data_IF_919132708532
#
_entry.id   IF_919132708532
#
_cell.length_a   1.000
_cell.length_b   1.000
_cell.length_c   1.000
_cell.angle_alpha   90.00
_cell.angle_beta   90.00
_cell.angle_gamma   90.00
#
_symmetry.space_group_name_H-M   'P 1'
#
loop_
_entity.id
_entity.type
_entity.pdbx_description
1 polymer ?
#
# COMPACT_ATOMS: atom_id res chain seq x y z
N UNK A 1 -9.87 36.73 16.27
CA UNK A 1 -9.40 35.73 16.73
C UNK A 1 -9.21 34.34 16.23
N UNK A 2 -10.15 33.36 15.68
CA UNK A 2 -10.42 32.00 15.13
C UNK A 2 -9.78 32.64 13.70
N UNK A 3 -9.61 33.39 13.01
CA UNK A 3 -8.53 32.71 11.30
C UNK A 3 -6.82 33.02 11.69
N UNK A 4 -6.19 33.85 12.71
CA UNK A 4 -4.98 33.18 13.51
C UNK A 4 -4.89 31.82 13.78
N UNK A 5 -5.61 31.55 14.79
CA UNK A 5 -5.21 29.47 14.92
C UNK A 5 -5.52 29.17 14.33
N UNK A 6 -6.56 29.43 12.87
CA UNK A 6 -6.40 28.25 11.69
C UNK A 6 -5.51 28.96 11.03
N UNK A 7 -4.46 29.36 10.92
CA UNK A 7 -3.55 29.73 10.05
C UNK A 7 -2.26 29.22 10.66
N UNK A 8 -2.15 29.14 12.28
CA UNK A 8 -1.26 28.49 13.01
C UNK A 8 -1.34 27.02 13.13
N UNK A 9 -2.14 26.41 13.21
CA UNK A 9 -2.65 24.95 12.53
C UNK A 9 -2.33 24.57 11.34
N UNK A 10 -2.38 25.39 10.41
CA UNK A 10 -1.91 24.78 8.99
C UNK A 10 -0.28 24.84 9.03
N UNK A 11 0.07 25.87 9.41
CA UNK A 11 1.14 25.87 9.32
C UNK A 11 2.15 24.62 10.03
N UNK A 12 1.55 24.56 10.95
CA UNK A 12 1.96 23.41 12.01
C UNK A 12 1.98 21.96 11.69
N UNK A 13 0.96 21.64 11.27
CA UNK A 13 0.11 20.64 10.36
C UNK A 13 1.52 20.25 8.99
N UNK A 14 1.85 21.51 8.21
CA UNK A 14 2.62 21.56 6.85
C UNK A 14 4.07 21.30 7.45
N UNK A 15 4.69 21.91 8.46
CA UNK A 15 5.89 21.88 9.03
C UNK A 15 6.16 20.38 9.07
N UNK A 16 5.17 19.92 10.52
CA UNK A 16 4.88 18.03 10.60
C UNK A 16 5.30 17.38 9.78
N UNK A 17 4.30 17.49 8.71
CA UNK A 17 3.95 16.68 7.28
C UNK A 17 5.71 16.48 6.23
N UNK A 18 5.91 17.99 6.27
CA UNK A 18 7.55 17.97 5.79
C UNK A 18 9.00 17.66 6.74
N UNK A 19 8.71 17.40 7.90
CA UNK A 19 9.43 16.80 8.75
C UNK A 19 9.08 15.18 8.36
N UNK A 20 8.16 14.58 8.36
CA UNK A 20 7.65 13.09 8.43
C UNK A 20 8.12 12.74 7.18
N UNK A 21 8.00 13.19 6.38
CA UNK A 21 8.62 12.92 4.58
C UNK A 21 9.55 12.93 4.49
N UNK A 22 10.76 13.73 5.60
CA UNK A 22 12.00 13.63 5.12
C UNK A 22 12.57 12.41 5.92
N UNK A 23 11.44 12.04 7.05
CA UNK A 23 12.13 10.86 7.21
C UNK A 23 11.99 9.84 7.18
N UNK A 24 10.81 9.88 6.29
CA UNK A 24 10.11 8.40 5.40
C UNK A 24 11.09 8.22 4.29
N UNK A 25 11.66 9.38 3.40
CA UNK A 25 12.59 9.34 2.21
C UNK A 25 13.92 8.58 2.87
N UNK A 26 14.46 8.24 3.90
CA UNK A 26 15.39 7.78 4.23
C UNK A 26 15.10 6.31 4.46
N UNK A 27 13.69 5.71 4.46
CA UNK A 27 13.62 4.68 4.32
C UNK A 27 13.51 4.03 3.02
N UNK A 28 14.26 2.50 3.20
CA UNK A 28 14.35 1.35 1.93
C UNK A 28 12.88 1.30 1.44
N UNK A 29 12.09 0.53 0.35
CA UNK A 29 11.02 0.59 -0.28
C UNK A 29 10.65 -0.70 0.57
N UNK A 30 11.75 -1.57 1.17
CA UNK A 30 10.71 -2.76 2.19
C UNK A 30 10.21 -2.41 3.60
N UNK A 31 11.19 -1.47 3.48
CA UNK A 31 10.75 -0.69 5.09
C UNK A 31 9.76 0.15 4.89
N UNK A 32 9.07 0.70 4.06
CA UNK A 32 7.99 1.47 3.35
C UNK A 32 6.91 0.71 3.44
N UNK A 33 6.76 -0.24 2.63
CA UNK A 33 6.28 -1.47 2.34
C UNK A 33 5.77 -2.49 3.44
N UNK A 34 6.49 -2.81 4.64
CA UNK A 34 6.02 -3.07 5.71
C UNK A 34 5.56 -2.12 6.69
N UNK A 35 5.43 -0.91 6.50
CA UNK A 35 4.50 0.09 7.66
C UNK A 35 3.17 0.72 6.68
N UNK A 36 3.35 -0.15 5.23
CA UNK A 36 2.35 0.45 4.36
C UNK A 36 2.52 1.49 4.01
N UNK A 37 3.02 2.32 3.44
CA UNK A 37 3.95 3.66 2.93
C UNK A 37 4.13 3.72 1.07
N UNK A 38 3.63 4.31 0.60
CA UNK A 38 3.82 4.09 -0.87
C UNK A 38 4.91 5.47 -1.35
N UNK A 39 6.14 4.88 -1.50
CA UNK A 39 7.33 5.92 -2.50
C UNK A 39 6.98 6.81 -3.82
N UNK A 40 6.20 6.17 -4.37
CA UNK A 40 5.32 6.79 -5.22
C UNK A 40 4.73 8.17 -4.74
N UNK A 41 3.75 7.90 -3.79
CA UNK A 41 3.18 9.03 -3.11
C UNK A 41 4.34 9.96 -2.31
N UNK A 42 5.29 9.39 -1.39
CA UNK A 42 6.23 10.37 -1.23
C UNK A 42 7.01 11.27 -2.35
N UNK A 43 7.14 10.69 -3.26
CA UNK A 43 7.52 11.52 -4.19
C UNK A 43 6.92 12.66 -4.94
N UNK A 44 5.21 12.65 -4.64
CA UNK A 44 4.51 13.57 -5.12
C UNK A 44 4.53 14.58 -3.86
N UNK A 45 5.63 14.37 -2.93
CA UNK A 45 5.66 15.68 -2.05
C UNK A 45 4.44 15.83 -0.99
N UNK A 46 3.93 17.05 0.23
CA UNK A 46 3.28 16.69 1.36
C UNK A 46 2.03 16.60 1.13
N UNK A 47 1.67 17.18 -0.56
CA UNK A 47 0.12 17.38 -0.96
C UNK A 47 -0.39 15.47 -1.12
N UNK A 48 0.20 14.91 -1.02
CA UNK A 48 0.06 13.42 -1.17
C UNK A 48 -0.19 12.93 0.09
N UNK A 49 -0.29 13.39 1.32
CA UNK A 49 -0.37 12.58 2.41
C UNK A 49 -1.95 12.16 2.46
N UNK A 50 -2.19 11.27 2.68
CA UNK A 50 -1.37 10.29 4.28
C UNK A 50 -0.12 9.34 3.62
N UNK A 51 0.30 9.47 2.09
CA UNK A 51 1.59 8.50 2.08
C UNK A 51 0.89 6.77 1.43
N UNK A 52 -0.65 6.41 2.27
CA UNK A 52 -0.50 5.37 2.52
C UNK A 52 -1.33 4.91 0.93
N UNK A 53 -1.29 3.82 0.56
CA UNK A 53 -1.85 3.27 -0.39
C UNK A 53 -3.47 3.09 0.71
N UNK A 54 -4.19 4.07 0.77
CA UNK A 54 -5.93 3.14 1.19
C UNK A 54 -6.24 2.12 -0.08
N UNK A 55 -6.70 1.24 0.94
CA UNK A 55 -7.02 -0.02 0.20
C UNK A 55 -9.19 0.27 0.62
N UNK A 56 -9.30 1.17 -0.33
CA UNK A 56 -10.56 1.13 -0.11
C UNK A 56 -11.35 0.46 -0.97
N UNK A 57 -12.10 -0.39 -0.01
CA UNK A 57 -12.83 -1.79 0.07
C UNK A 57 -12.91 -2.50 -1.55
N UNK A 58 -12.30 -2.11 -2.68
CA UNK A 58 -12.50 -2.36 -3.71
C UNK A 58 -11.26 -2.55 -4.63
N UNK A 59 -10.69 -4.17 -4.60
CA UNK A 59 -10.19 -4.87 -5.52
C UNK A 59 -8.42 -4.23 -5.81
N UNK A 60 -7.50 -4.31 -5.22
CA UNK A 60 -6.93 -5.20 -6.74
C UNK A 60 -5.48 -5.56 -6.06
N UNK A 61 -5.00 -6.59 -6.44
CA UNK A 61 -4.16 -8.27 -5.78
C UNK A 61 -2.67 -7.62 -6.09
N UNK A 62 -2.24 -7.37 -5.09
CA UNK A 62 -0.62 -6.59 -4.59
C UNK A 62 0.16 -8.39 -4.47
N UNK A 63 0.30 -8.77 -5.74
CA UNK A 63 1.74 -9.46 -5.94
C UNK A 63 2.28 -10.83 -5.39
N UNK A 64 0.99 -11.73 -4.34
CA UNK A 64 1.36 -12.92 -3.57
C UNK A 64 0.22 -13.94 -4.80
N UNK A 65 -0.73 -13.37 -5.54
CA UNK A 65 -1.88 -14.01 -6.12
C UNK A 65 -0.87 -14.55 -7.69
N UNK A 66 0.04 -14.09 -8.25
CA UNK A 66 0.57 -14.33 -9.07
C UNK A 66 1.58 -15.80 -9.82
N UNK A 67 1.38 -16.05 -8.38
CA UNK A 67 2.75 -17.68 -7.97
C UNK A 67 1.87 -18.89 -8.18
N UNK A 68 0.48 -18.43 -7.61
CA UNK A 68 -0.74 -19.83 -7.63
C UNK A 68 -1.23 -20.08 -9.29
N UNK A 69 -1.09 -19.19 -9.90
CA UNK A 69 -1.40 -19.08 -11.35
C UNK A 69 -0.95 -20.11 -12.63
N UNK A 70 0.23 -20.29 -12.40
CA UNK A 70 1.35 -20.71 -13.03
C UNK A 70 1.56 -23.02 -12.95
N UNK A 71 0.77 -23.16 -12.41
CA UNK A 71 0.67 -24.86 -11.31
C UNK A 71 -0.54 -25.10 -11.55
N UNK A 72 -1.54 -25.94 -12.66
CA UNK A 72 -2.55 -26.29 -12.84
C UNK A 72 -3.16 -26.02 -14.25
N UNK A 73 -2.45 -26.31 -15.01
CA UNK A 73 -3.21 -26.36 -16.37
C UNK A 73 -1.88 -27.64 -17.22
N UNK A 74 -2.13 -28.66 -16.09
CA UNK A 74 -1.74 -29.77 -17.16
C UNK A 74 -1.67 -31.01 -15.95
N UNK A 75 -2.49 -31.95 -16.94
CA UNK A 75 -3.14 -33.19 -16.20
C UNK A 75 -4.57 -32.98 -16.32
N UNK A 76 -5.63 -32.73 -16.98
CA UNK A 76 -6.68 -34.17 -17.68
C UNK A 76 -5.71 -35.24 -17.31
N UNK A 77 -5.83 -36.01 -16.41
CA UNK A 77 -6.38 -37.08 -16.28
C UNK A 77 -6.97 -37.93 -15.52
N UNK A 78 -8.06 -38.22 -15.92
CA UNK A 78 -9.04 -38.73 -15.25
C UNK A 78 -9.03 -40.47 -14.51
N UNK A 79 -8.33 -40.20 -13.18
CA UNK A 79 -8.65 -40.97 -12.05
C UNK A 79 -9.71 -41.37 -11.53
N UNK A 80 -11.10 -41.56 -12.38
CA UNK A 80 -12.24 -42.18 -11.56
C UNK A 80 -12.38 -43.31 -10.82
N UNK A 81 -11.72 -43.86 -9.66
CA UNK A 81 -11.92 -44.54 -9.02
C UNK A 81 -13.73 -45.09 -8.50
N UNK A 82 -14.03 -46.31 -9.36
CA UNK A 82 -15.25 -46.83 -8.89
C UNK A 82 -15.10 -47.61 -7.62
N UNK A 83 -15.54 -47.31 -6.45
CA UNK A 83 -16.15 -47.29 -5.22
C UNK A 83 -16.64 -49.20 -5.62
N UNK A 84 -16.71 -49.70 -4.58
CA UNK A 84 -16.76 -51.32 -4.58
C UNK A 84 -18.00 -51.35 -4.39
N UNK A 85 -18.79 -52.41 -4.87
CA UNK A 85 -19.73 -53.16 -4.26
C UNK A 85 -19.76 -54.75 -4.71
#
# INVERSE_FOLDING_TARGET
MKALAMIYSSMIENFLKTRTLRNLNKLNDSQLDDIGVSRELLAQGVQAYPWRIIETGLQQPTTGAVLVQFKQKSANDQYQLPRAA
#
